data_IF_673365506277
#
_entry.id   IF_673365506277
#
_cell.length_a   1.000
_cell.length_b   1.000
_cell.length_c   1.000
_cell.angle_alpha   90.00
_cell.angle_beta   90.00
_cell.angle_gamma   90.00
#
_symmetry.space_group_name_H-M   'P 1'
#
loop_
_entity.id
_entity.type
_entity.pdbx_description
1 polymer ?
#
# COMPACT_ATOMS: atom_id res chain seq x y z
N UNK A 1 21.09 -0.48 -13.61
CA UNK A 1 20.64 -0.53 -12.13
C UNK A 1 20.79 -1.73 -11.27
N UNK A 2 21.51 -1.72 -10.29
CA UNK A 2 21.50 -2.80 -9.31
C UNK A 2 20.48 -2.93 -8.67
N UNK A 3 20.24 -1.93 -7.89
CA UNK A 3 19.16 -1.46 -6.89
C UNK A 3 17.66 -2.06 -7.39
N UNK A 4 17.40 -1.48 -8.70
CA UNK A 4 16.29 -2.33 -9.19
C UNK A 4 16.23 -3.44 -9.60
N UNK A 5 17.03 -3.89 -9.44
CA UNK A 5 17.13 -5.77 -10.05
C UNK A 5 17.50 -5.79 -8.61
N UNK A 6 18.24 -5.58 -7.66
CA UNK A 6 17.48 -6.34 -6.12
C UNK A 6 16.32 -5.68 -5.73
N UNK A 7 15.60 -4.46 -6.00
CA UNK A 7 13.98 -4.63 -5.51
C UNK A 7 12.92 -5.94 -5.97
N UNK A 8 13.63 -5.98 -7.63
CA UNK A 8 13.12 -6.84 -8.16
C UNK A 8 12.81 -8.31 -8.04
N UNK A 9 14.37 -8.41 -7.20
CA UNK A 9 14.14 -9.79 -6.75
C UNK A 9 13.56 -10.45 -5.69
N UNK A 10 13.88 -9.34 -4.66
CA UNK A 10 12.99 -9.32 -3.61
C UNK A 10 11.14 -9.19 -3.60
N UNK A 11 11.09 -8.69 -4.63
CA UNK A 11 9.63 -8.56 -4.81
C UNK A 11 9.27 -9.88 -5.41
N UNK A 12 10.05 -10.52 -6.25
CA UNK A 12 9.46 -11.96 -6.89
C UNK A 12 9.64 -13.06 -6.55
N UNK A 13 10.73 -13.24 -5.18
CA UNK A 13 10.97 -14.02 -4.68
C UNK A 13 10.29 -13.94 -3.17
N UNK A 14 9.41 -12.83 -2.93
CA UNK A 14 8.64 -12.85 -1.86
C UNK A 14 7.32 -13.77 -2.06
N UNK A 15 7.85 -15.39 -1.05
CA UNK A 15 6.49 -16.17 -0.97
C UNK A 15 5.01 -15.19 -1.05
N UNK A 16 5.08 -14.55 0.15
CA UNK A 16 3.79 -13.53 0.39
C UNK A 16 2.98 -12.60 -0.99
N UNK A 17 3.83 -12.25 -1.87
CA UNK A 17 3.76 -11.83 -2.69
C UNK A 17 3.71 -12.86 -3.89
N UNK A 18 3.94 -13.84 -4.57
CA UNK A 18 3.92 -15.28 -5.24
C UNK A 18 2.42 -15.28 -4.51
N UNK A 19 2.33 -15.71 -2.98
CA UNK A 19 1.05 -15.94 -2.84
C UNK A 19 -0.22 -15.48 -3.07
N UNK A 20 -0.32 -13.83 -2.83
CA UNK A 20 -1.32 -12.80 -3.38
C UNK A 20 -1.63 -12.72 -5.00
N UNK A 21 -0.28 -13.26 -5.41
CA UNK A 21 -0.72 -13.10 -7.04
C UNK A 21 -1.23 -13.94 -7.82
N UNK A 22 -0.81 -15.25 -6.96
CA UNK A 22 -1.98 -16.39 -7.58
C UNK A 22 -3.52 -16.53 -7.16
N UNK A 23 -4.09 -15.80 -6.43
CA UNK A 23 -5.23 -15.71 -6.11
C UNK A 23 -5.83 -14.48 -6.57
N UNK A 24 -6.98 -14.72 -7.06
CA UNK A 24 -7.74 -13.21 -7.50
C UNK A 24 -8.52 -12.09 -6.77
N UNK A 25 -7.19 -11.94 -6.40
CA UNK A 25 -7.15 -10.58 -4.99
C UNK A 25 -6.87 -9.62 -5.53
N UNK A 26 -7.69 -8.28 -4.90
CA UNK A 26 -7.10 -6.82 -5.62
C UNK A 26 -5.47 -6.14 -5.24
N UNK A 27 -5.31 -7.43 -4.15
CA UNK A 27 -4.07 -6.71 -3.15
C UNK A 27 -2.92 -6.68 -4.15
N UNK A 28 -2.49 -7.27 -5.13
CA UNK A 28 -1.01 -6.94 -5.66
C UNK A 28 -1.50 -6.41 -6.80
N UNK A 29 -2.56 -5.91 -7.15
CA UNK A 29 -2.89 -5.15 -8.31
C UNK A 29 -3.08 -3.81 -7.54
N UNK A 30 -3.56 -3.87 -6.15
CA UNK A 30 -3.50 -2.58 -5.51
C UNK A 30 -1.84 -2.29 -5.52
N UNK A 31 -0.54 -3.01 -4.64
CA UNK A 31 0.50 -2.65 -4.87
C UNK A 31 1.24 -2.06 -5.94
N UNK A 32 0.83 -2.38 -6.88
CA UNK A 32 1.19 -2.28 -8.59
C UNK A 32 0.49 -0.57 -8.27
N UNK A 33 -0.84 -0.41 -8.51
CA UNK A 33 -1.13 0.58 -8.51
C UNK A 33 -0.81 2.01 -7.77
N UNK A 34 -0.65 1.49 -6.37
CA UNK A 34 0.02 2.33 -5.52
C UNK A 34 1.65 2.73 -6.11
N UNK A 35 2.23 2.46 -6.11
CA UNK A 35 4.22 2.15 -6.79
C UNK A 35 3.65 3.14 -7.59
N UNK A 36 2.70 2.47 -8.78
CA UNK A 36 2.52 3.64 -10.22
C UNK A 36 2.06 4.95 -9.82
N UNK A 37 1.44 5.41 -9.25
CA UNK A 37 0.77 6.40 -8.94
C UNK A 37 1.69 7.31 -8.24
N UNK A 38 2.18 6.93 -7.05
CA UNK A 38 3.53 7.80 -6.39
C UNK A 38 4.42 7.48 -7.39
N UNK A 39 4.76 7.12 -8.34
CA UNK A 39 6.02 7.06 -9.71
C UNK A 39 5.79 8.23 -10.16
N UNK A 40 4.19 8.12 -10.44
CA UNK A 40 4.15 9.15 -11.58
C UNK A 40 3.60 10.71 -10.86
N UNK A 41 3.39 10.78 -9.34
CA UNK A 41 3.15 11.78 -8.38
C UNK A 41 4.88 12.34 -8.51
N UNK A 42 5.43 11.38 -7.70
CA UNK A 42 7.40 12.01 -7.65
C UNK A 42 8.03 12.67 -8.73
N UNK A 43 7.41 11.91 -10.44
CA UNK A 43 8.49 12.05 -11.51
C UNK A 43 7.56 13.83 -11.94
N UNK A 44 5.97 13.85 -11.83
CA UNK A 44 5.62 15.12 -12.07
C UNK A 44 6.46 16.52 -10.57
N UNK A 45 6.26 16.00 -9.81
CA UNK A 45 7.15 16.83 -8.58
C UNK A 45 8.67 17.45 -8.99
N UNK A 46 9.38 16.35 -9.50
CA UNK A 46 10.37 16.53 -9.92
C UNK A 46 11.09 17.52 -11.16
N UNK A 47 9.89 17.03 -12.13
CA UNK A 47 10.00 17.23 -13.68
C UNK A 47 8.34 18.18 -14.42
N UNK A 48 7.85 18.94 -13.74
CA UNK A 48 6.61 19.06 -14.04
C UNK A 48 6.37 19.92 -15.77
N UNK A 49 5.68 18.99 -16.40
CA UNK A 49 5.50 18.74 -17.19
C UNK A 49 4.23 18.06 -17.43
N UNK A 50 2.97 18.92 -18.68
CA UNK A 50 1.73 18.40 -19.15
C UNK A 50 1.66 17.17 -19.07
N UNK A 51 2.45 16.14 -20.07
CA UNK A 51 2.29 14.78 -19.95
C UNK A 51 2.45 13.76 -18.87
N UNK A 52 3.60 14.53 -17.41
CA UNK A 52 3.87 13.71 -16.55
C UNK A 52 2.46 14.10 -15.79
N UNK A 53 1.89 15.35 -15.46
CA UNK A 53 0.70 15.75 -14.72
C UNK A 53 -0.18 14.54 -15.36
N UNK A 54 -1.02 14.58 -16.51
CA UNK A 54 -1.65 13.43 -17.01
C UNK A 54 -1.59 11.90 -16.54
N UNK A 55 0.01 11.87 -16.52
CA UNK A 55 0.05 10.47 -16.07
C UNK A 55 -0.23 10.10 -14.84
N UNK A 56 0.23 11.21 -13.69
CA UNK A 56 0.24 11.39 -12.78
C UNK A 56 -1.20 11.22 -12.23
N UNK A 57 -2.20 11.89 -12.89
CA UNK A 57 -3.68 12.00 -12.67
C UNK A 57 -4.36 10.58 -13.03
N UNK A 58 -4.25 10.00 -14.33
CA UNK A 58 -4.09 8.66 -14.79
C UNK A 58 -4.46 7.71 -13.70
N UNK A 59 -2.86 7.76 -13.20
CA UNK A 59 -2.73 6.77 -12.10
C UNK A 59 -2.90 6.68 -10.98
N UNK A 60 -3.27 7.91 -10.74
CA UNK A 60 -3.98 8.26 -9.50
C UNK A 60 -5.73 7.01 -9.56
N UNK A 61 -6.18 7.65 -10.77
CA UNK A 61 -7.67 7.18 -11.35
C UNK A 61 -7.55 5.50 -10.85
N UNK A 62 -6.53 5.51 -11.67
CA UNK A 62 -6.14 3.61 -11.74
C UNK A 62 -6.51 3.16 -10.26
N UNK A 63 -5.20 3.85 -9.75
CA UNK A 63 -5.59 2.85 -8.33
C UNK A 63 -6.74 2.98 -7.34
N UNK A 64 -7.36 4.33 -7.32
CA UNK A 64 -8.84 4.52 -7.12
C UNK A 64 -9.59 3.19 -7.26
N UNK A 65 -9.51 2.27 -8.95
CA UNK A 65 -10.11 1.42 -9.18
C UNK A 65 -10.15 0.57 -9.05
N UNK A 66 -8.57 0.09 -8.51
CA UNK A 66 -8.12 -1.16 -7.71
C UNK A 66 -8.45 -1.45 -6.55
N UNK A 67 -8.32 -0.71 -5.89
CA UNK A 67 -8.26 -0.92 -4.45
C UNK A 67 -9.29 0.48 -3.67
N UNK A 68 -10.14 0.73 -3.09
CA UNK A 68 -10.76 1.88 -1.88
C UNK A 68 -9.30 2.56 -1.23
N UNK A 69 -8.55 1.22 -0.54
CA UNK A 69 -7.91 2.17 0.08
C UNK A 69 -7.00 3.07 -0.57
N UNK A 70 -6.87 3.33 -1.72
CA UNK A 70 -6.43 4.48 -2.92
C UNK A 70 -6.39 5.15 -2.10
N UNK A 71 -7.69 6.12 -1.69
CA UNK A 71 -7.90 6.48 -1.51
C UNK A 71 -6.61 7.42 -0.25
N UNK A 72 -6.37 6.87 0.21
CA UNK A 72 -5.00 6.98 1.00
C UNK A 72 -3.31 7.98 0.30
N UNK A 73 -4.06 7.61 -0.90
CA UNK A 73 -3.23 8.58 -1.88
C UNK A 73 -3.61 10.25 -1.91
N UNK A 74 -4.71 10.74 -1.65
CA UNK A 74 -5.07 11.95 -1.33
C UNK A 74 -4.34 12.67 -0.14
N UNK A 75 -4.04 12.50 1.02
CA UNK A 75 -3.17 12.88 1.60
C UNK A 75 -2.00 12.71 2.02
N UNK A 76 -1.39 11.12 0.92
CA UNK A 76 -0.10 11.28 0.66
C UNK A 76 0.29 12.40 -0.06
N UNK A 77 -0.33 12.33 -1.39
CA UNK A 77 -0.06 13.28 -2.72
C UNK A 77 -0.33 15.24 -1.79
N UNK A 78 -0.52 15.51 -0.85
CA UNK A 78 -1.06 16.67 -0.13
C UNK A 78 -0.12 17.05 0.72
N UNK A 79 0.27 16.18 1.67
CA UNK A 79 1.43 16.19 2.59
C UNK A 79 2.66 16.18 2.01
N UNK A 80 2.91 14.69 1.12
CA UNK A 80 4.66 15.16 0.89
C UNK A 80 4.65 16.13 -0.69
N UNK A 81 3.83 16.74 -0.93
CA UNK A 81 3.64 18.06 -2.16
C UNK A 81 4.12 18.77 -0.90
N UNK A 82 3.48 19.19 -0.34
CA UNK A 82 3.56 20.85 0.90
C UNK A 82 4.52 20.58 1.44
N UNK A 83 4.82 19.41 1.73
CA UNK A 83 6.36 19.22 2.36
C UNK A 83 7.74 20.06 1.83
N UNK A 84 7.48 19.24 0.25
CA UNK A 84 8.31 19.34 -0.62
C UNK A 84 8.66 20.90 -1.13
N UNK A 85 7.39 21.31 -1.08
CA UNK A 85 7.41 22.88 -1.30
C UNK A 85 8.03 23.61 -0.71
N UNK A 86 7.96 23.46 0.87
CA UNK A 86 8.52 24.28 2.34
C UNK A 86 9.81 23.72 1.81
N UNK A 87 10.53 22.30 1.76
CA UNK A 87 11.34 22.63 1.86
C UNK A 87 12.92 22.87 0.41
N UNK A 88 11.98 22.55 -0.57
CA UNK A 88 12.74 22.58 -1.74
C UNK A 88 12.70 24.32 -2.37
N UNK A 89 11.33 24.88 -1.95
CA UNK A 89 10.75 26.14 -2.59
C UNK A 89 10.83 26.02 -4.30
N UNK A 90 11.07 25.06 -5.07
CA UNK A 90 11.14 25.06 -6.87
C UNK A 90 9.94 24.99 -7.33
N UNK A 91 8.72 24.77 -6.78
CA UNK A 91 7.57 24.77 -6.89
C UNK A 91 6.64 25.82 -6.26
N UNK A 92 6.16 27.29 -7.07
CA UNK A 92 5.45 28.20 -6.32
C UNK A 92 3.73 27.09 -5.51
N UNK A 93 3.25 27.73 -4.61
CA UNK A 93 2.22 27.14 -3.70
C UNK A 93 1.44 27.06 -4.64
N UNK A 94 0.46 28.78 -5.46
CA UNK A 94 -0.33 28.13 -6.38
C UNK A 94 0.05 27.08 -7.39
N UNK A 95 0.90 26.65 -7.67
CA UNK A 95 1.18 26.03 -8.94
C UNK A 95 1.25 24.45 -8.21
N UNK A 96 1.24 24.19 -7.14
CA UNK A 96 1.63 23.13 -6.08
C UNK A 96 -0.05 23.07 -6.07
N UNK A 97 -1.18 23.44 -5.28
CA UNK A 97 -2.65 23.66 -4.88
C UNK A 97 -3.33 23.01 -6.67
N UNK A 98 -2.97 23.81 -7.66
CA UNK A 98 -3.57 23.53 -8.76
C UNK A 98 -3.18 22.56 -9.42
N UNK A 99 -2.05 22.10 -9.01
CA UNK A 99 -1.54 20.49 -9.88
C UNK A 99 -1.81 19.86 -8.71
N UNK A 100 -2.39 19.36 -7.95
CA UNK A 100 -2.77 18.56 -6.94
C UNK A 100 -5.02 18.52 -7.55
N UNK A 101 -5.35 19.38 -7.59
CA UNK A 101 -6.41 19.32 -7.99
C UNK A 101 -6.76 18.81 -9.34
N UNK A 102 -5.66 19.23 -10.49
CA UNK A 102 -5.53 18.09 -11.77
C UNK A 102 -5.40 17.17 -11.66
N UNK A 103 -4.71 17.26 -10.89
CA UNK A 103 -4.02 15.14 -10.53
C UNK A 103 -5.31 14.51 -10.22
N UNK A 104 -6.32 14.94 -9.08
CA UNK A 104 -7.39 14.41 -8.49
C UNK A 104 -7.95 14.75 -9.68
N UNK A 105 -8.59 15.46 -9.97
CA UNK A 105 -9.85 16.21 -10.94
C UNK A 105 -9.57 14.76 -12.62
N UNK A 106 -8.51 14.60 -12.79
CA UNK A 106 -8.17 13.62 -14.12
C UNK A 106 -8.33 12.37 -13.67
N UNK A 107 -8.41 12.21 -12.54
CA UNK A 107 -7.98 10.86 -11.89
C UNK A 107 -9.71 10.19 -11.51
N UNK A 108 -10.46 11.15 -11.04
CA UNK A 108 -11.94 11.21 -10.85
C UNK A 108 -12.77 10.77 -11.86
N UNK A 109 -12.28 11.87 -12.94
CA UNK A 109 -12.94 11.71 -14.74
C UNK A 109 -12.55 10.34 -15.10
N UNK A 110 -11.46 9.75 -15.15
CA UNK A 110 -11.40 8.27 -15.16
C UNK A 110 -12.44 7.74 -14.31
N UNK A 111 -12.74 7.53 -13.45
CA UNK A 111 -13.59 6.71 -12.57
C UNK A 111 -14.91 6.33 -13.02
N UNK A 112 -15.54 7.82 -14.07
CA UNK A 112 -16.95 7.97 -14.44
C UNK A 112 -17.34 6.64 -15.10
N UNK A 113 -16.80 6.65 -16.30
CA UNK A 113 -16.96 6.11 -17.15
C UNK A 113 -17.00 4.63 -16.70
N UNK A 114 -15.88 4.11 -15.91
CA UNK A 114 -15.85 2.85 -15.27
C UNK A 114 -17.04 2.33 -14.40
N UNK A 115 -17.30 3.31 -13.69
CA UNK A 115 -18.84 3.23 -12.79
C UNK A 115 -19.97 3.62 -13.75
N UNK A 116 -19.42 4.00 -14.68
CA UNK A 116 -20.93 4.44 -15.70
C UNK A 116 -21.63 3.04 -16.07
N UNK A 117 -20.46 2.14 -17.00
CA UNK A 117 -20.85 0.65 -17.00
C UNK A 117 -21.81 -0.02 -16.24
N UNK A 118 -20.91 0.20 -14.60
CA UNK A 118 -21.69 -0.66 -13.73
C UNK A 118 -23.00 -0.29 -13.02
N UNK A 119 -23.61 0.76 -13.58
CA UNK A 119 -24.67 1.36 -13.37
C UNK A 119 -25.85 1.44 -14.53
N UNK A 120 -25.02 0.97 -15.57
CA UNK A 120 -25.59 1.55 -16.75
C UNK A 120 -27.21 0.15 -17.08
N UNK A 121 -27.30 -0.60 -16.24
CA UNK A 121 -28.58 -1.71 -16.25
C UNK A 121 -29.12 -1.79 -15.27
N UNK A 122 -28.30 -0.74 -14.03
CA UNK A 122 -28.60 -0.54 -12.63
C UNK A 122 -30.04 0.51 -12.67
N UNK A 123 -31.39 0.00 -12.41
CA UNK A 123 -32.36 0.84 -11.92
C UNK A 123 -32.34 2.24 -10.99
N UNK A 124 -32.27 3.08 -11.16
CA UNK A 124 -32.16 4.09 -10.39
C UNK A 124 -32.65 3.88 -8.87
N UNK A 125 -34.16 3.76 -8.94
CA UNK A 125 -35.02 3.38 -7.90
C UNK A 125 -34.38 1.99 -6.89
N UNK A 126 -33.89 1.43 -7.73
CA UNK A 126 -33.37 0.65 -6.77
C UNK A 126 -31.65 0.38 -6.24
N UNK A 127 -31.10 1.37 -7.14
CA UNK A 127 -29.69 1.89 -6.61
C UNK A 127 -30.13 2.46 -5.38
N UNK A 128 -31.00 3.18 -5.73
CA UNK A 128 -31.22 4.61 -4.61
C UNK A 128 -31.62 2.90 -3.00
N UNK A 129 -32.82 2.59 -3.46
CA UNK A 129 -32.71 1.37 -2.27
C UNK A 129 -31.48 1.28 -1.50
N UNK A 130 -31.30 0.28 -2.37
CA UNK A 130 -29.72 -0.33 -1.87
C UNK A 130 -28.83 0.33 -1.15
N UNK A 131 -28.52 1.88 -1.80
CA UNK A 131 -27.55 2.81 -1.06
C UNK A 131 -28.24 3.05 0.34
N UNK A 132 -29.69 3.48 0.32
CA UNK A 132 -29.98 3.55 1.50
C UNK A 132 -30.20 2.05 2.77
N UNK A 133 -30.37 1.12 2.34
CA UNK A 133 -30.60 -0.13 3.38
C UNK A 133 -28.45 -0.29 3.64
N UNK A 134 -27.29 0.04 2.64
CA UNK A 134 -25.90 -0.55 3.42
C UNK A 134 -25.55 0.43 3.78
N UNK A 135 -26.33 1.90 4.09
CA UNK A 135 -25.90 3.23 4.78
C UNK A 135 -26.51 2.84 5.84
N UNK A 136 -28.02 2.35 6.04
CA UNK A 136 -28.96 2.87 7.24
C UNK A 136 -27.92 3.26 8.58
N UNK A 137 -27.15 2.48 8.78
CA UNK A 137 -26.15 2.27 10.28
C UNK A 137 -24.48 2.96 9.89
N UNK A 138 -24.49 4.02 8.83
CA UNK A 138 -23.24 4.45 8.43
C UNK A 138 -23.39 5.30 9.99
N UNK A 139 -22.05 5.79 10.32
CA UNK A 139 -21.75 6.71 11.60
C UNK A 139 -22.09 8.24 11.47
N UNK A 140 -21.57 8.56 10.37
CA UNK A 140 -21.28 9.51 9.64
C UNK A 140 -22.64 9.75 8.87
N UNK A 141 -23.57 10.48 9.12
CA UNK A 141 -25.04 10.36 8.37
C UNK A 141 -24.96 11.30 7.40
N UNK A 142 -23.98 12.70 7.56
CA UNK A 142 -24.54 13.56 6.35
C UNK A 142 -23.55 12.71 5.15
N UNK A 143 -22.19 12.10 5.45
CA UNK A 143 -21.59 11.64 4.22
C UNK A 143 -22.61 10.31 3.61
N UNK A 144 -23.09 9.96 4.54
CA UNK A 144 -24.50 8.86 3.84
C UNK A 144 -25.79 9.49 3.02
N UNK A 145 -26.31 10.43 3.72
CA UNK A 145 -26.99 11.02 3.07
C UNK A 145 -26.63 12.05 1.53
N UNK A 146 -25.43 12.10 1.58
CA UNK A 146 -24.74 13.06 0.25
C UNK A 146 -25.10 11.77 -0.62
N UNK A 147 -24.22 10.39 -0.45
CA UNK A 147 -24.08 9.34 -1.50
C UNK A 147 -25.88 9.29 -1.68
N UNK A 148 -26.44 9.57 -1.07
CA UNK A 148 -27.89 8.59 -1.21
C UNK A 148 -28.43 9.84 -2.76
N UNK A 149 -28.22 11.22 -1.72
CA UNK A 149 -28.34 12.14 -3.54
C UNK A 149 -28.48 12.39 -4.66
N UNK A 150 -27.10 11.94 -4.31
CA UNK A 150 -26.28 11.81 -5.85
C UNK A 150 -26.77 10.38 -6.74
N UNK A 151 -27.26 9.57 -5.98
CA UNK A 151 -27.98 8.62 -6.26
C UNK A 151 -29.14 8.70 -7.63
N UNK A 152 -29.85 10.00 -7.42
CA UNK A 152 -31.00 10.74 -8.32
C UNK A 152 -30.17 11.57 -9.26
N UNK A 153 -29.56 11.70 -9.44
CA UNK A 153 -28.61 12.79 -10.59
C UNK A 153 -27.81 12.04 -11.24
N UNK A 154 -28.92 11.68 -12.58
CA UNK A 154 -27.85 10.70 -13.75
C UNK A 154 -26.37 11.07 -13.83
N UNK A 155 -25.97 11.88 -13.66
CA UNK A 155 -23.91 12.13 -13.89
C UNK A 155 -23.51 11.94 -12.74
N UNK A 156 -24.12 11.93 -11.26
CA UNK A 156 -23.41 11.80 -10.33
C UNK A 156 -23.75 10.23 -9.81
N UNK A 157 -24.73 9.39 -10.43
CA UNK A 157 -25.19 7.97 -9.67
C UNK A 157 -23.40 7.33 -10.00
N UNK A 158 -22.65 7.17 -10.97
CA UNK A 158 -21.54 6.15 -11.33
C UNK A 158 -20.46 6.98 -9.94
N UNK A 159 -20.75 8.10 -9.60
CA UNK A 159 -19.56 8.36 -8.39
C UNK A 159 -20.72 8.06 -6.90
N UNK A 160 -21.89 8.13 -7.14
CA UNK A 160 -22.32 7.53 -6.00
C UNK A 160 -21.76 6.13 -5.83
N UNK A 161 -22.03 5.23 -6.24
CA UNK A 161 -22.19 4.07 -6.60
C UNK A 161 -20.01 3.64 -5.96
N UNK A 162 -19.35 4.79 -6.55
CA UNK A 162 -17.98 4.29 -6.51
C UNK A 162 -18.05 5.00 -4.55
N UNK A 163 -18.56 5.75 -4.20
CA UNK A 163 -18.55 6.54 -3.21
C UNK A 163 -19.01 5.46 -1.83
N UNK A 164 -20.82 4.94 -2.26
CA UNK A 164 -20.55 4.06 -1.32
C UNK A 164 -19.74 2.66 -1.56
N UNK A 165 -18.99 2.56 -2.32
CA UNK A 165 -18.46 1.35 -1.61
C UNK A 165 -17.01 1.84 -0.94
N UNK A 166 -16.75 2.77 -0.93
CA UNK A 166 -15.76 3.51 0.14
C UNK A 166 -16.42 3.35 1.08
N UNK A 167 -17.29 4.20 1.49
CA UNK A 167 -18.18 4.58 2.61
C UNK A 167 -18.00 3.03 3.50
N UNK A 168 -18.59 1.97 2.32
CA UNK A 168 -18.45 0.57 3.19
C UNK A 168 -17.57 0.52 3.55
N UNK A 169 -16.33 0.10 3.08
CA UNK A 169 -15.06 0.07 3.53
C UNK A 169 -14.33 0.77 4.81
N UNK A 170 -14.81 2.03 4.51
CA UNK A 170 -14.83 2.84 5.94
C UNK A 170 -15.46 1.97 7.65
N UNK A 171 -16.72 2.06 6.82
CA UNK A 171 -18.09 1.10 8.09
C UNK A 171 -16.98 0.09 8.40
N UNK A 172 -17.04 -0.90 7.86
CA UNK A 172 -16.36 -2.09 8.07
C UNK A 172 -15.02 -1.94 8.87
N UNK A 173 -13.96 -1.07 8.26
CA UNK A 173 -12.52 -0.96 9.10
C UNK A 173 -13.11 -0.08 10.47
N UNK A 174 -13.73 0.64 10.90
CA UNK A 174 -14.56 0.87 12.23
C UNK A 174 -15.45 -0.27 12.51
N UNK A 175 -15.61 -1.21 12.24
CA UNK A 175 -16.79 -2.20 12.85
C UNK A 175 -16.01 -3.19 13.11
N UNK A 176 -14.89 -3.96 12.56
CA UNK A 176 -13.92 -4.71 12.84
C UNK A 176 -14.30 -6.02 12.43
N UNK A 177 -14.34 -6.86 12.67
CA UNK A 177 -13.89 -8.83 12.19
C UNK A 177 -13.58 -9.53 13.36
N UNK A 178 -14.12 -10.83 13.32
CA UNK A 178 -13.66 -12.09 14.14
C UNK A 178 -12.59 -12.41 13.55
N UNK A 179 -11.73 -12.06 14.69
CA UNK A 179 -10.16 -12.68 14.60
C UNK A 179 -9.41 -13.57 15.61
N UNK A 180 -8.81 -14.48 14.54
CA UNK A 180 -7.80 -15.17 15.85
C UNK A 180 -6.38 -14.68 15.66
N UNK A 181 -5.88 -14.40 16.89
CA UNK A 181 -4.72 -14.32 17.32
C UNK A 181 -3.99 -14.44 18.28
N UNK A 182 -2.68 -15.12 18.54
CA UNK A 182 -1.94 -15.65 19.35
C UNK A 182 -3.04 -16.50 20.26
N UNK A 183 -3.66 -17.19 20.15
CA UNK A 183 -4.63 -18.33 20.77
C UNK A 183 -5.96 -17.90 21.08
N UNK A 184 -6.09 -16.57 20.92
CA UNK A 184 -7.40 -15.41 20.89
C UNK A 184 -8.37 -15.27 19.95
N UNK A 185 -9.68 -15.09 20.44
CA UNK A 185 -10.17 -15.03 19.20
C UNK A 185 -10.91 -13.72 19.89
N UNK A 186 -11.15 -12.65 19.12
CA UNK A 186 -11.48 -11.33 19.19
C UNK A 186 -12.44 -10.82 18.06
N UNK A 187 -13.48 -9.90 18.22
CA UNK A 187 -13.72 -9.09 17.21
C UNK A 187 -13.21 -7.89 17.05
N UNK A 188 -12.44 -6.94 18.17
CA UNK A 188 -12.10 -5.99 18.09
C UNK A 188 -10.21 -6.19 17.57
N UNK A 189 -10.23 -5.00 16.72
CA UNK A 189 -8.41 -5.31 16.69
C UNK A 189 -7.41 -5.40 17.57
N UNK A 190 -6.09 -6.08 17.18
CA UNK A 190 -4.97 -5.92 18.02
C UNK A 190 -4.14 -5.10 17.29
N UNK A 191 -3.52 -4.08 17.99
CA UNK A 191 -2.53 -3.07 17.57
C UNK A 191 -1.80 -3.81 16.88
N UNK A 192 -0.88 -5.03 17.62
CA UNK A 192 0.45 -5.52 17.44
C UNK A 192 0.08 -6.59 16.04
N UNK A 193 -0.97 -6.95 15.60
CA UNK A 193 -1.38 -7.61 14.65
C UNK A 193 -0.69 -7.73 13.65
N UNK A 194 -0.61 -6.68 12.87
CA UNK A 194 0.23 -6.56 11.49
C UNK A 194 1.84 -6.39 11.65
N UNK A 195 2.26 -5.67 13.34
CA UNK A 195 3.78 -6.07 12.86
C UNK A 195 4.59 -7.34 13.30
N UNK A 196 3.47 -8.13 13.89
CA UNK A 196 3.75 -9.28 14.41
C UNK A 196 3.90 -10.21 13.12
N UNK A 197 2.55 -10.36 12.66
CA UNK A 197 2.70 -10.91 11.54
C UNK A 197 3.27 -10.81 10.61
N UNK A 198 3.84 -9.76 10.25
CA UNK A 198 4.94 -9.22 9.02
C UNK A 198 6.32 -9.88 9.68
N UNK A 199 6.58 -9.89 10.76
CA UNK A 199 7.89 -10.81 10.91
C UNK A 199 7.82 -11.92 11.24
N UNK A 200 6.53 -13.12 11.17
CA UNK A 200 6.61 -13.92 11.47
C UNK A 200 6.22 -14.44 9.77
N UNK A 201 5.83 -13.65 8.75
CA UNK A 201 5.55 -14.18 7.58
C UNK A 201 6.64 -13.98 6.46
N UNK A 202 7.09 -12.26 6.72
CA UNK A 202 8.25 -12.15 6.18
C UNK A 202 9.40 -13.21 6.31
N UNK A 203 10.18 -13.63 4.84
CA UNK A 203 11.49 -14.23 5.10
C UNK A 203 12.67 -13.66 5.73
N UNK A 204 13.49 -14.55 6.66
CA UNK A 204 14.14 -14.20 7.52
C UNK A 204 15.51 -13.17 6.77
N UNK A 205 15.91 -13.60 5.68
CA UNK A 205 16.37 -12.84 4.61
C UNK A 205 16.14 -11.35 4.41
N UNK A 206 15.02 -11.31 3.91
CA UNK A 206 14.32 -9.80 3.71
C UNK A 206 14.21 -8.86 5.23
N UNK A 207 13.88 -9.34 5.95
CA UNK A 207 14.35 -8.79 7.47
C UNK A 207 15.78 -8.45 7.88
N UNK A 208 16.58 -9.48 7.55
CA UNK A 208 18.42 -9.17 7.74
C UNK A 208 18.72 -7.90 6.95
N UNK A 209 18.26 -7.87 5.75
CA UNK A 209 18.12 -6.59 4.48
C UNK A 209 17.84 -5.15 5.09
N UNK A 210 16.44 -5.66 5.54
CA UNK A 210 15.55 -4.47 6.01
C UNK A 210 16.22 -3.64 7.01
N UNK A 211 16.94 -4.49 8.58
CA UNK A 211 17.34 -4.36 9.34
C UNK A 211 18.99 -3.71 8.93
N UNK A 212 19.68 -4.35 8.25
CA UNK A 212 20.66 -3.25 7.48
C UNK A 212 20.64 -2.03 7.05
N UNK A 213 19.40 -2.09 6.02
CA UNK A 213 19.29 -0.99 5.23
C UNK A 213 19.07 0.23 6.74
N UNK A 214 18.17 0.05 7.22
CA UNK A 214 17.73 0.77 8.62
C UNK A 214 18.86 0.99 9.58
N UNK A 215 19.70 0.16 9.67
CA UNK A 215 20.91 0.49 10.57
C UNK A 215 21.86 1.30 9.95
N UNK A 216 21.99 1.16 8.65
CA UNK A 216 22.90 2.11 7.96
C UNK A 216 22.70 3.46 7.85
N UNK A 217 21.26 3.90 7.74
CA UNK A 217 20.53 5.10 7.59
C UNK A 217 20.61 5.70 9.27
N UNK A 218 20.98 5.02 10.54
CA UNK A 218 20.85 5.54 11.29
C UNK A 218 22.23 6.32 11.90
N UNK A 219 23.29 5.37 11.20
CA UNK A 219 25.08 5.28 11.84
C UNK A 219 24.80 6.52 10.54
N UNK A 220 24.28 6.90 9.64
CA UNK A 220 25.39 7.68 8.77
C UNK A 220 24.72 9.33 8.24
N UNK A 221 23.47 9.41 9.23
CA UNK A 221 22.74 10.20 8.87
C UNK A 221 23.06 11.51 10.09
N UNK A 222 22.75 12.41 9.36
CA UNK A 222 23.21 13.67 10.69
C UNK A 222 21.50 14.15 10.58
N UNK A 223 21.09 14.03 12.15
CA UNK A 223 19.83 14.71 12.21
C UNK A 223 19.79 16.04 12.85
N UNK A 224 20.03 16.84 12.30
CA UNK A 224 19.69 18.53 12.36
C UNK A 224 18.74 18.24 11.01
N UNK A 225 17.85 19.66 11.81
CA UNK A 225 17.17 20.34 10.76
C UNK A 225 17.55 20.76 9.02
N UNK A 226 18.91 21.16 9.24
CA UNK A 226 19.12 21.91 7.86
C UNK A 226 19.41 20.49 6.89
N UNK A 227 20.16 19.34 7.67
CA UNK A 227 19.98 18.11 7.05
C UNK A 227 19.12 17.25 6.60
N UNK A 228 17.65 17.34 7.32
CA UNK A 228 16.76 16.52 6.70
C UNK A 228 15.84 17.47 5.77
N UNK A 229 15.97 18.89 5.74
CA UNK A 229 15.44 19.85 4.46
C UNK A 229 16.38 19.35 3.24
N UNK A 230 17.22 19.03 3.85
CA UNK A 230 18.39 18.78 2.76
C UNK A 230 18.19 17.52 1.95
N UNK A 231 17.56 16.50 2.47
CA UNK A 231 17.70 14.97 2.47
C UNK A 231 16.30 14.73 1.61
N UNK A 232 15.52 15.56 2.40
CA UNK A 232 14.10 15.41 1.60
C UNK A 232 14.19 16.03 -0.03
N UNK A 233 14.88 17.39 0.01
CA UNK A 233 14.61 18.06 -1.24
C UNK A 233 15.25 17.08 -2.13
N UNK A 234 17.21 16.59 -1.78
CA UNK A 234 17.67 15.71 -2.86
C UNK A 234 17.34 14.13 -2.74
N UNK A 235 16.15 13.80 -2.32
CA UNK A 235 15.50 12.17 -1.77
C UNK A 235 14.77 12.03 -1.72
N UNK A 236 13.43 12.81 -2.94
CA UNK A 236 12.18 13.37 -2.94
C UNK A 236 11.15 11.82 -2.55
N UNK A 237 11.81 10.99 -3.62
CA UNK A 237 11.28 9.25 -3.78
C UNK A 237 11.65 8.91 -2.40
N UNK A 238 12.26 8.91 -2.22
CA UNK A 238 12.73 7.82 -0.67
C UNK A 238 11.68 8.54 0.10
N UNK A 239 11.48 9.85 0.25
CA UNK A 239 10.57 10.40 1.67
C UNK A 239 9.51 10.34 0.97
N UNK A 240 9.00 10.27 -0.41
CA UNK A 240 7.61 9.41 -0.63
C UNK A 240 7.32 8.19 -0.15
N UNK A 241 8.29 7.12 -0.43
CA UNK A 241 8.17 5.73 -0.29
C UNK A 241 7.97 5.59 1.12
N UNK A 242 8.61 6.55 2.07
CA UNK A 242 8.93 5.92 3.44
C UNK A 242 7.35 6.84 3.99
N UNK A 243 7.03 8.21 3.29
CA UNK A 243 4.91 8.67 4.21
C UNK A 243 4.48 7.15 4.11
N UNK A 244 4.16 6.92 2.30
CA UNK A 244 3.38 5.77 2.30
C UNK A 244 3.48 4.73 3.39
N UNK A 245 4.91 3.91 3.29
CA UNK A 245 4.73 3.34 4.36
C UNK A 245 4.34 3.62 5.71
N UNK A 246 4.88 4.60 6.39
CA UNK A 246 4.29 5.01 7.67
C UNK A 246 2.68 5.27 7.88
N UNK A 247 2.32 6.32 6.95
CA UNK A 247 0.94 6.17 6.80
C UNK A 247 -0.21 4.78 6.42
N UNK A 248 0.11 4.39 5.65
CA UNK A 248 -0.63 2.75 5.62
C UNK A 248 -0.37 2.24 6.53
N UNK A 249 1.07 2.05 7.15
CA UNK A 249 1.26 1.33 8.16
C UNK A 249 -0.38 1.93 9.88
N UNK A 250 0.26 2.82 9.40
CA UNK A 250 -0.60 3.70 10.47
C UNK A 250 -2.40 3.49 10.46
N UNK A 251 -2.86 4.08 9.41
CA UNK A 251 -3.97 3.36 9.25
C UNK A 251 -4.61 1.96 9.32
N UNK A 252 -3.55 0.76 9.41
CA UNK A 252 -3.73 -0.31 9.55
C UNK A 252 -3.86 -1.06 10.51
N UNK A 253 -3.00 -0.45 11.60
CA UNK A 253 -2.67 -0.54 13.15
C UNK A 253 -3.53 0.21 13.99
N UNK A 254 -3.93 1.37 13.68
CA UNK A 254 -5.31 2.07 13.95
C UNK A 254 -6.48 1.81 13.95
N UNK A 255 -6.66 0.88 12.52
CA UNK A 255 -7.82 0.39 12.30
C UNK A 255 -8.44 -0.98 13.13
N UNK A 256 -9.75 -0.81 12.94
CA UNK A 256 -10.37 -2.21 13.75
C UNK A 256 -10.56 -3.31 12.39
N UNK A 257 -9.39 -3.54 12.13
CA UNK A 257 -9.65 -4.71 11.03
C UNK A 257 -8.47 -5.48 10.84
N UNK A 258 -8.31 -6.78 11.35
CA UNK A 258 -6.99 -7.84 10.96
C UNK A 258 -7.77 -8.78 10.29
N UNK A 259 -7.18 -8.76 8.76
CA UNK A 259 -7.48 -9.11 7.96
C UNK A 259 -6.35 -10.15 7.24
N UNK A 260 -4.98 -10.63 7.65
CA UNK A 260 -3.94 -11.18 7.37
C UNK A 260 -3.34 -10.30 6.55
N UNK A 261 -2.01 -10.76 6.44
CA UNK A 261 -0.82 -9.59 6.06
C UNK A 261 -0.95 -9.04 4.61
N UNK A 262 -2.05 -9.66 3.66
CA UNK A 262 -2.29 -9.04 2.42
C UNK A 262 -2.70 -7.39 2.71
N UNK A 263 -2.80 -7.44 3.63
CA UNK A 263 -3.38 -5.81 4.01
C UNK A 263 -2.81 -4.70 3.88
N UNK A 264 -1.32 -5.34 4.18
CA UNK A 264 -0.39 -4.10 4.30
C UNK A 264 0.18 -4.28 3.35
N UNK A 265 0.34 -5.86 2.17
CA UNK A 265 1.18 -6.00 0.88
C UNK A 265 1.33 -4.37 0.04
N UNK A 266 0.26 -3.59 0.24
CA UNK A 266 0.64 -2.51 -0.71
C UNK A 266 1.72 -1.72 -0.26
N UNK A 267 2.94 -2.15 0.99
CA UNK A 267 3.61 -0.89 1.17
C UNK A 267 4.92 -2.02 0.96
N UNK A 268 4.74 -3.47 0.61
CA UNK A 268 6.27 -3.94 -0.05
C UNK A 268 7.10 -3.97 -0.97
N UNK A 269 6.41 -3.25 -2.55
CA UNK A 269 7.11 -2.97 -3.10
C UNK A 269 8.42 -1.42 -2.50
N UNK A 270 7.49 -0.73 -1.40
CA UNK A 270 8.40 0.72 -0.85
C UNK A 270 9.55 -0.12 0.09
N UNK A 271 9.34 -0.55 0.70
CA UNK A 271 9.90 -0.87 1.65
C UNK A 271 11.00 -2.00 1.13
N UNK A 272 10.95 -2.58 0.02
CA UNK A 272 12.10 -3.20 -0.94
C UNK A 272 12.47 -2.74 -1.69
N UNK A 273 11.77 -1.29 -2.63
CA UNK A 273 12.75 -0.65 -2.86
C UNK A 273 13.51 0.13 -1.98
N UNK A 274 13.04 0.70 -0.89
CA UNK A 274 13.92 1.65 -0.21
C UNK A 274 15.28 0.77 0.37
N UNK A 275 14.94 -0.07 0.69
CA UNK A 275 15.81 -1.48 1.03
C UNK A 275 17.15 -1.09 -0.17
N UNK A 276 16.42 -2.31 -1.38
CA UNK A 276 17.59 -2.44 -2.09
C UNK A 276 18.73 -0.92 -2.63
N UNK A 277 17.75 0.10 -2.42
CA UNK A 277 18.83 1.46 -2.97
C UNK A 277 19.55 1.54 -1.79
N UNK A 278 19.23 1.19 -0.34
CA UNK A 278 20.19 1.38 0.72
C UNK A 278 21.75 0.28 0.71
N UNK A 279 21.16 -0.60 0.54
CA UNK A 279 21.84 -2.19 0.79
C UNK A 279 22.50 -1.83 -0.53
N UNK A 280 22.23 -1.63 -1.60
CA UNK A 280 23.02 -1.15 -2.50
C UNK A 280 24.10 -0.13 -2.42
N UNK A 281 23.74 1.19 -1.84
CA UNK A 281 25.26 2.11 -1.06
C UNK A 281 25.92 1.46 -0.05
N UNK A 282 24.89 0.47 0.39
CA UNK A 282 25.88 0.02 1.39
C UNK A 282 26.64 -1.16 1.23
N UNK A 283 26.61 -2.05 0.56
CA UNK A 283 27.44 -2.89 -0.43
C UNK A 283 28.62 -2.31 -1.11
N UNK A 284 29.05 -0.87 -1.79
CA UNK A 284 29.66 -0.36 -2.46
C UNK A 284 30.93 -0.05 -1.57
N UNK A 285 30.77 0.56 -0.13
CA UNK A 285 31.51 0.38 0.74
C UNK A 285 32.23 -0.87 1.17
N UNK A 286 33.49 -1.60 1.06
CA UNK A 286 33.84 -2.85 1.50
C UNK A 286 33.50 -3.61 0.36
N UNK A 287 33.00 -3.52 -0.42
CA UNK A 287 32.52 -4.96 -1.68
C UNK A 287 32.98 -6.73 -1.00
N UNK A 288 34.37 -6.42 -0.87
CA UNK A 288 35.06 -7.83 -0.10
C UNK A 288 33.91 -8.47 0.32
N UNK A 289 33.32 -7.66 1.58
CA UNK A 289 33.09 -8.70 2.95
C UNK A 289 31.67 -8.40 3.03
N UNK A 290 30.63 -7.46 1.95
CA UNK A 290 29.63 -6.87 2.28
C UNK A 290 28.79 -7.99 0.84
N UNK A 291 29.52 -7.69 -0.20
CA UNK A 291 28.66 -8.44 -1.77
C UNK A 291 28.48 -9.79 -0.96
N UNK A 292 29.21 -10.80 -0.98
CA UNK A 292 29.35 -12.08 -0.40
C UNK A 292 28.20 -12.15 0.82
N UNK A 293 28.15 -11.22 1.53
CA UNK A 293 26.87 -11.17 2.72
C UNK A 293 25.22 -11.23 1.75
N UNK A 294 25.20 -10.01 0.71
CA UNK A 294 24.38 -9.81 0.23
C UNK A 294 23.64 -11.13 -0.71
N UNK A 295 24.33 -10.99 -1.42
CA UNK A 295 24.63 -13.01 -2.53
C UNK A 295 24.16 -14.34 -1.39
N UNK A 296 24.29 -14.46 -0.05
CA UNK A 296 24.22 -15.21 0.22
C UNK A 296 22.34 -14.98 0.83
N UNK A 297 22.45 -14.23 1.59
CA UNK A 297 20.98 -13.47 1.63
C UNK A 297 19.73 -13.80 0.97
N UNK A 298 20.31 -13.73 -0.78
CA UNK A 298 19.39 -13.53 -1.77
C UNK A 298 19.47 -15.19 -2.29
N UNK A 299 20.45 -15.97 -2.36
CA UNK A 299 20.36 -17.36 -2.54
C UNK A 299 19.64 -18.12 -1.14
N UNK A 300 19.62 -18.09 -0.15
CA UNK A 300 18.87 -17.93 0.83
C UNK A 300 17.00 -17.77 0.98
N UNK A 301 17.13 -16.78 0.53
CA UNK A 301 15.75 -16.09 -0.05
C UNK A 301 14.82 -16.98 -0.99
N UNK A 302 16.27 -17.35 -2.29
CA UNK A 302 15.47 -18.49 -3.31
C UNK A 302 14.97 -19.91 -2.75
N UNK A 303 15.79 -20.19 -1.92
CA UNK A 303 16.13 -21.48 -1.55
C UNK A 303 14.59 -21.59 -0.54
N UNK A 304 14.55 -20.49 0.40
CA UNK A 304 12.72 -20.45 1.18
C UNK A 304 11.95 -20.69 -0.12
N UNK A 305 11.83 -19.51 -1.01
CA UNK A 305 10.60 -19.23 -1.56
C UNK A 305 10.55 -20.48 -2.44
N UNK A 306 11.53 -21.59 -3.37
CA UNK A 306 11.41 -22.43 -3.35
C UNK A 306 10.87 -23.46 -3.03
N UNK A 307 11.31 -23.78 -1.59
CA UNK A 307 11.24 -24.89 -0.73
C UNK A 307 9.81 -25.19 -0.39
N UNK A 308 9.26 -23.86 -0.02
CA UNK A 308 7.61 -23.58 -0.12
C UNK A 308 6.58 -24.29 -1.30
N UNK A 309 7.13 -23.92 -2.21
CA UNK A 309 6.31 -24.09 -3.58
C UNK A 309 5.48 -25.63 -3.20
N UNK A 310 4.15 -25.83 -3.60
CA UNK A 310 3.31 -24.67 -4.31
C UNK A 310 2.50 -24.22 -3.20
N UNK A 311 2.86 -24.37 -2.05
CA UNK A 311 1.95 -23.96 -0.68
C UNK A 311 2.10 -22.21 -0.38
N UNK A 312 2.38 -21.28 -0.86
CA UNK A 312 3.02 -19.81 -0.76
C UNK A 312 2.29 -19.20 0.48
N UNK A 313 0.82 -19.57 0.26
CA UNK A 313 -0.16 -19.34 1.17
C UNK A 313 0.23 -19.62 3.11
N UNK A 314 0.95 -20.93 2.82
CA UNK A 314 1.06 -21.53 3.85
C UNK A 314 2.48 -21.05 4.72
N UNK A 315 2.92 -20.16 3.65
CA UNK A 315 4.38 -19.54 4.82
C UNK A 315 4.39 -19.03 6.01
N UNK A 316 5.54 -19.64 6.38
CA UNK A 316 5.77 -18.89 7.95
C UNK A 316 7.79 -19.30 7.72
N UNK A 317 7.69 -17.98 8.43
CA UNK A 317 9.31 -18.15 8.57
C UNK A 317 9.85 -19.04 9.85
N UNK A 318 11.29 -19.09 9.75
CA UNK A 318 12.05 -19.87 11.24
C UNK A 318 11.55 -19.50 12.51
N UNK A 319 11.31 -18.05 12.95
CA UNK A 319 10.39 -17.66 13.79
C UNK A 319 9.33 -17.94 14.58
N UNK A 320 8.82 -18.51 13.49
CA UNK A 320 7.26 -19.41 13.52
C UNK A 320 7.37 -20.94 13.94
N UNK A 321 8.50 -20.97 13.84
CA UNK A 321 8.85 -22.49 13.74
C UNK A 321 8.46 -23.39 12.01
N UNK A 322 8.12 -22.24 11.22
CA UNK A 322 7.94 -22.70 9.89
C UNK A 322 6.74 -22.66 9.38
N UNK A 323 6.16 -23.29 8.15
CA UNK A 323 4.39 -23.19 7.87
C UNK A 323 4.13 -24.28 8.50
N UNK A 324 4.08 -25.44 9.21
CA UNK A 324 3.43 -26.14 10.32
C UNK A 324 3.05 -25.95 11.85
N UNK A 325 3.20 -24.30 12.03
CA UNK A 325 3.04 -23.91 12.93
C UNK A 325 2.54 -22.63 12.77
N UNK A 326 2.07 -22.43 11.73
CA UNK A 326 1.51 -20.82 11.42
C UNK A 326 0.07 -20.51 12.15
N UNK A 327 -0.41 -22.02 12.26
CA UNK A 327 -1.90 -21.71 12.87
C UNK A 327 -2.01 -21.36 14.51
N UNK A 328 -0.99 -21.87 15.23
CA UNK A 328 -0.55 -21.15 16.69
C UNK A 328 -1.01 -19.55 16.58
N UNK A 329 -0.93 -18.61 15.41
CA UNK A 329 0.12 -17.54 15.63
C UNK A 329 -1.32 -16.70 14.67
N UNK A 330 -2.32 -17.19 14.04
CA UNK A 330 -3.08 -16.41 12.96
C UNK A 330 -3.69 -17.59 11.99
N UNK A 331 -4.96 -17.38 11.64
CA UNK A 331 -5.96 -18.32 10.55
C UNK A 331 -6.14 -17.50 9.37
N UNK A 332 -6.99 -18.06 8.87
CA UNK A 332 -7.72 -17.75 7.84
C UNK A 332 -6.47 -16.84 6.64
N UNK A 333 -6.86 -15.99 5.96
CA UNK A 333 -6.44 -15.84 4.55
C UNK A 333 -4.80 -15.60 4.67
N UNK A 334 -4.23 -16.04 5.68
CA UNK A 334 -2.92 -15.99 6.48
C UNK A 334 -2.46 -17.59 6.12
N UNK A 335 -3.32 -18.44 6.02
CA UNK A 335 -2.87 -19.92 5.58
C UNK A 335 -3.75 -20.75 4.82
N UNK A 336 -4.65 -19.94 4.82
CA UNK A 336 -5.69 -20.74 3.59
C UNK A 336 -6.69 -20.19 3.27
N UNK A 337 -7.19 -20.22 2.33
CA UNK A 337 -8.72 -19.33 1.45
C UNK A 337 -9.76 -20.57 0.82
N UNK A 338 -9.41 -21.91 1.17
CA UNK A 338 -10.04 -23.17 0.73
C UNK A 338 -9.69 -23.50 -0.67
N UNK A 339 -8.69 -22.61 -1.16
CA UNK A 339 -8.02 -23.76 -2.31
C UNK A 339 -7.59 -24.71 -2.36
N UNK A 340 -7.90 -25.29 -1.83
CA UNK A 340 -7.59 -27.27 -1.87
C UNK A 340 -8.54 -27.83 -1.82
N UNK A 341 -9.77 -27.10 -1.73
CA UNK A 341 -11.24 -27.98 -1.59
C UNK A 341 -11.76 -28.41 -2.95
#
# INVERSE_FOLDING_TARGET
NTAGILALILTVFSPNVIAQARYVTTDVAAAFGFALAAYFFVRYILKPTKKNLIYAGLTFGVAQLLKFSAILLIPLFIFTGFVYWLVSKKISFPKLILSLVAIFTIGYLLIWPVYQFHVWNYPPERQKSDTVFHLANYPYKPAGKAVIQMTENPLLRPYAQYALGLLMVFQRTGGGNTTYFLGEVHNQAWKSYFPTVYILKEPIPILILVIIAAISVLLHSRWSWSAIKLWISSNFTEFVCLSFIVLYWASSITGNLNIGLRHVLPTFPFIYLLTAGRITKWAQNIKFLKLPLVMFLIVWLMVETVSIYPYYLAYFNQFAGGPANGYNYVTDSNLDWGQDL
#
